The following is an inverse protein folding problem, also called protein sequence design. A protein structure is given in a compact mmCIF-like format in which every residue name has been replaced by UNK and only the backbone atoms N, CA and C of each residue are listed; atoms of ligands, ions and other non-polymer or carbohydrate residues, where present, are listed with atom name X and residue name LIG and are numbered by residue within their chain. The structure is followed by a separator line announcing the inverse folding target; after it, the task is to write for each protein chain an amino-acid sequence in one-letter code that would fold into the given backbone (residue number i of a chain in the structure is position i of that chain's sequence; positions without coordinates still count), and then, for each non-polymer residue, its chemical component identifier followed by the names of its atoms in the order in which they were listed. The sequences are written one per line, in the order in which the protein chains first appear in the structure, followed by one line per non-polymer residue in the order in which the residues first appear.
data_IF_771789428383
#
_entry.id   IF_771789428383
#
_cell.length_a   1.000
_cell.length_b   1.000
_cell.length_c   1.000
_cell.angle_alpha   90.00
_cell.angle_beta   90.00
_cell.angle_gamma   90.00
#
_symmetry.space_group_name_H-M   'P 1'
#
loop_
_entity.id
_entity.type
_entity.pdbx_description
1 polymer ?
#
# COMPACT_ATOMS: atom_id res chain seq x y z
N UNK A 1 -5.95 -32.39 -58.30
CA UNK A 1 -6.48 -31.43 -57.10
C UNK A 1 -6.47 -31.97 -55.90
N UNK A 2 -5.18 -31.46 -55.07
CA UNK A 2 -4.66 -32.24 -53.79
C UNK A 2 -3.93 -30.81 -53.35
N UNK A 3 -3.37 -29.55 -53.53
CA UNK A 3 -2.80 -28.50 -53.13
C UNK A 3 -3.46 -27.70 -52.36
N UNK A 4 -5.47 -27.60 -51.86
CA UNK A 4 -5.57 -26.47 -51.17
C UNK A 4 -5.77 -27.41 -49.90
N UNK A 5 -5.54 -28.57 -49.11
CA UNK A 5 -5.98 -29.32 -48.25
C UNK A 5 -4.27 -28.52 -47.25
N UNK A 6 -3.70 -28.56 -47.57
CA UNK A 6 -2.23 -28.38 -47.06
C UNK A 6 -1.45 -27.07 -46.46
N UNK A 7 -2.79 -26.04 -46.66
CA UNK A 7 -2.61 -24.89 -46.08
C UNK A 7 -3.11 -24.16 -45.15
N UNK A 8 -4.52 -24.90 -44.93
CA UNK A 8 -5.25 -24.46 -43.89
C UNK A 8 -4.62 -25.27 -42.31
N UNK A 9 -4.26 -26.81 -42.05
CA UNK A 9 -3.78 -26.78 -41.09
C UNK A 9 -2.30 -26.47 -40.55
N UNK A 10 -1.36 -25.75 -41.50
CA UNK A 10 -0.24 -24.86 -40.93
C UNK A 10 -0.88 -23.37 -39.83
N UNK A 11 -1.62 -22.76 -41.07
CA UNK A 11 -2.19 -21.44 -39.63
C UNK A 11 -2.59 -21.64 -38.53
N UNK A 12 -3.45 -22.87 -38.52
CA UNK A 12 -4.32 -23.03 -37.09
C UNK A 12 -3.25 -23.48 -36.01
N UNK A 13 -2.00 -24.31 -36.22
CA UNK A 13 -1.07 -24.37 -35.20
C UNK A 13 -0.51 -23.51 -35.24
N UNK A 14 -0.13 -22.23 -35.64
CA UNK A 14 0.75 -20.99 -35.06
C UNK A 14 -0.31 -20.12 -34.62
N UNK A 15 -1.38 -20.21 -34.55
CA UNK A 15 -2.18 -19.17 -33.99
C UNK A 15 -2.56 -19.91 -32.19
N UNK A 16 -2.09 -21.17 -31.84
CA UNK A 16 -2.26 -21.99 -30.53
C UNK A 16 -0.90 -21.71 -30.07
N UNK A 17 0.34 -21.38 -30.80
CA UNK A 17 1.75 -21.12 -30.21
C UNK A 17 1.80 -19.91 -29.30
N UNK A 18 1.16 -18.98 -30.35
CA UNK A 18 1.02 -17.42 -29.54
C UNK A 18 0.26 -17.18 -28.58
N UNK A 19 -1.20 -17.90 -27.99
CA UNK A 19 -1.55 -17.80 -27.18
C UNK A 19 -1.45 -17.76 -25.91
N UNK A 20 -0.03 -19.13 -25.66
CA UNK A 20 0.39 -19.43 -24.46
C UNK A 20 1.51 -18.59 -23.69
N UNK A 21 2.19 -17.36 -24.25
CA UNK A 21 2.80 -16.23 -24.05
C UNK A 21 2.46 -15.46 -23.49
N UNK A 22 1.06 -15.28 -23.39
CA UNK A 22 0.52 -14.41 -22.86
C UNK A 22 0.07 -14.71 -21.31
N UNK A 23 0.91 -14.10 -20.49
CA UNK A 23 0.04 -13.34 -19.26
C UNK A 23 0.92 -14.54 -17.69
N UNK A 24 1.97 -15.19 -17.83
CA UNK A 24 2.67 -15.42 -16.65
C UNK A 24 3.07 -14.41 -15.93
N UNK A 25 2.08 -13.23 -15.81
CA UNK A 25 2.49 -11.94 -14.90
C UNK A 25 2.83 -12.96 -13.17
N UNK A 26 3.72 -13.83 -12.95
CA UNK A 26 4.28 -13.87 -11.38
C UNK A 26 4.10 -12.52 -10.72
N UNK A 27 2.93 -12.65 -10.27
CA UNK A 27 2.73 -11.66 -9.12
C UNK A 27 3.76 -11.72 -7.90
N UNK A 28 4.93 -11.09 -7.91
CA UNK A 28 5.59 -10.85 -7.65
C UNK A 28 4.73 -10.41 -6.09
N UNK A 29 4.36 -11.24 -5.24
CA UNK A 29 4.11 -10.76 -3.85
C UNK A 29 5.04 -10.31 -3.15
N UNK A 30 5.13 -8.70 -3.52
CA UNK A 30 6.32 -8.34 -2.68
C UNK A 30 5.79 -8.09 -1.37
N UNK A 31 6.16 -9.13 -0.50
CA UNK A 31 6.54 -8.88 1.12
C UNK A 31 7.24 -7.51 1.81
N UNK A 32 6.37 -6.83 0.84
CA UNK A 32 6.67 -5.59 0.94
C UNK A 32 5.89 -4.34 1.34
N UNK A 33 6.46 -3.32 2.09
CA UNK A 33 5.30 -2.12 2.96
C UNK A 33 4.60 -1.45 1.98
N UNK A 34 3.39 -1.13 2.03
CA UNK A 34 2.43 -0.60 1.73
C UNK A 34 2.03 0.57 2.33
N UNK A 35 1.70 1.85 1.63
CA UNK A 35 0.86 2.79 2.13
C UNK A 35 -0.68 2.57 2.00
N UNK A 36 -1.41 2.79 3.59
CA UNK A 36 -3.17 2.41 3.25
C UNK A 36 -3.79 4.19 3.40
N UNK A 37 -4.32 4.10 2.67
CA UNK A 37 -5.26 5.85 3.12
C UNK A 37 -5.93 5.69 4.23
N UNK A 38 -5.68 6.54 5.08
CA UNK A 38 -6.70 6.55 6.80
C UNK A 38 -7.62 7.76 6.15
N UNK A 39 -8.93 7.14 5.21
CA UNK A 39 -9.94 7.71 4.78
C UNK A 39 -11.15 6.53 5.04
N UNK A 40 -11.95 7.28 6.47
CA UNK A 40 -12.35 8.54 7.66
C UNK A 40 -10.78 8.18 8.52
N UNK A 41 -10.59 9.43 8.63
CA UNK A 41 -9.09 9.33 9.60
C UNK A 41 -9.30 8.52 11.29
N UNK A 42 -8.88 7.39 11.18
CA UNK A 42 -8.83 6.30 12.36
C UNK A 42 -7.19 6.04 12.61
N UNK A 43 -7.17 5.09 13.84
CA UNK A 43 -5.43 4.85 13.60
C UNK A 43 -5.43 3.87 12.80
N UNK A 44 -3.77 3.82 12.91
CA UNK A 44 -3.24 3.55 11.89
C UNK A 44 -3.26 1.84 12.44
N UNK A 45 -3.44 1.21 13.51
CA UNK A 45 -3.63 -0.22 13.92
C UNK A 45 -4.88 -0.51 13.20
N UNK A 46 -6.05 0.29 12.92
CA UNK A 46 -6.97 -0.69 12.79
C UNK A 46 -7.16 -0.23 11.43
N UNK A 47 -6.76 0.84 10.50
CA UNK A 47 -6.77 1.17 8.58
C UNK A 47 -5.95 0.21 8.27
N UNK A 48 -4.62 -0.70 8.71
CA UNK A 48 -3.76 -1.09 8.10
C UNK A 48 -4.80 -3.23 8.20
N UNK A 49 -5.23 -2.94 9.60
CA UNK A 49 -5.76 -4.16 10.22
C UNK A 49 -7.10 -4.64 8.59
N UNK A 50 -8.06 -2.96 8.34
CA UNK A 50 -8.78 -3.67 7.82
C UNK A 50 -8.73 -3.90 6.14
N UNK A 51 -7.79 -3.60 5.59
CA UNK A 51 -6.71 -4.70 4.30
C UNK A 51 -5.81 -5.30 4.62
N UNK A 52 -5.69 -6.08 6.03
CA UNK A 52 -5.06 -7.28 6.12
C UNK A 52 -3.98 -6.97 6.10
N UNK A 53 -3.29 -6.15 6.64
CA UNK A 53 -1.86 -5.41 6.76
C UNK A 53 -1.54 -5.51 8.44
N UNK A 54 -0.40 -5.49 8.77
CA UNK A 54 -0.03 -5.23 10.26
C UNK A 54 0.54 -3.80 9.79
N UNK A 55 -0.17 -2.91 10.95
CA UNK A 55 1.18 -1.37 10.81
C UNK A 55 2.19 -1.42 11.17
N UNK A 56 3.07 -0.65 10.48
CA UNK A 56 4.46 -0.66 11.13
C UNK A 56 4.84 0.48 12.57
N UNK A 57 5.18 -0.41 12.79
CA UNK A 57 5.65 0.19 15.00
C UNK A 57 7.26 0.65 14.91
N UNK A 58 7.35 1.69 14.97
CA UNK A 58 8.64 2.62 14.94
C UNK A 58 9.04 2.65 16.02
N UNK A 59 8.12 2.32 17.58
CA UNK A 59 8.29 2.29 19.01
C UNK A 59 7.17 2.16 19.79
N UNK A 60 7.28 2.39 21.22
CA UNK A 60 6.46 2.70 22.08
C UNK A 60 6.74 4.11 22.74
N UNK A 61 6.04 4.31 23.39
CA UNK A 61 5.78 5.68 24.29
C UNK A 61 5.63 5.40 26.20
N UNK A 62 6.33 5.96 26.81
CA UNK A 62 6.23 5.84 28.01
C UNK A 62 5.25 4.88 28.80
N UNK A 63 3.82 5.37 28.48
CA UNK A 63 3.10 4.60 28.62
C UNK A 63 2.77 3.10 28.27
N UNK A 64 2.99 2.57 26.94
CA UNK A 64 3.78 1.49 26.40
C UNK A 64 2.62 1.70 24.94
N UNK A 65 2.20 2.74 24.55
CA UNK A 65 1.09 2.73 23.24
C UNK A 65 2.53 2.63 21.96
N UNK A 66 1.98 2.00 20.99
CA UNK A 66 2.71 2.10 20.08
C UNK A 66 2.62 3.38 18.93
N UNK A 67 4.01 3.69 18.49
CA UNK A 67 3.84 4.59 17.27
C UNK A 67 3.99 3.60 16.14
N UNK A 68 2.98 4.41 15.28
CA UNK A 68 2.96 3.56 14.00
C UNK A 68 3.28 4.71 13.08
N UNK A 69 4.16 4.27 12.17
CA UNK A 69 4.89 5.12 10.82
C UNK A 69 3.46 5.75 9.73
N UNK A 70 3.45 6.63 10.15
CA UNK A 70 2.50 7.20 9.20
C UNK A 70 2.47 8.15 7.83
N UNK A 71 2.24 8.98 6.91
CA UNK A 71 3.15 9.85 6.17
C UNK A 71 1.68 11.15 6.33
N UNK A 72 1.62 12.31 6.95
CA UNK A 72 0.49 13.27 6.90
C UNK A 72 1.07 14.41 5.43
N UNK A 73 -0.20 14.93 4.85
CA UNK A 73 -0.13 16.02 3.80
C UNK A 73 0.20 17.38 4.99
N UNK A 74 1.20 18.26 4.34
CA UNK A 74 1.41 19.40 5.00
C UNK A 74 0.71 20.72 3.98
N UNK A 75 1.09 21.51 5.10
CA UNK A 75 0.40 22.58 4.30
C UNK A 75 0.57 23.36 2.81
N UNK A 76 2.18 22.74 2.66
CA UNK A 76 2.23 22.90 1.24
C UNK A 76 1.91 21.69 0.25
N UNK A 77 0.75 20.63 0.94
CA UNK A 77 0.75 20.01 -0.44
C UNK A 77 1.44 18.85 -0.31
N UNK A 78 2.86 18.91 0.29
CA UNK A 78 3.93 17.50 0.41
C UNK A 78 3.26 16.87 1.86
N UNK A 79 3.76 15.35 1.37
CA UNK A 79 3.53 14.38 2.12
C UNK A 79 4.90 14.20 3.05
N UNK A 80 4.42 14.17 4.52
CA UNK A 80 5.66 14.21 5.83
C UNK A 80 5.70 13.32 6.43
N UNK A 81 6.76 12.42 6.46
CA UNK A 81 6.65 11.06 7.35
C UNK A 81 6.48 11.45 9.07
N UNK A 82 5.56 10.63 9.88
CA UNK A 82 5.50 11.02 10.87
C UNK A 82 4.92 10.16 11.64
N UNK A 83 3.70 9.89 12.75
CA UNK A 83 3.61 9.08 13.55
C UNK A 83 1.58 9.16 14.20
N UNK A 84 1.63 8.16 14.09
CA UNK A 84 0.23 8.00 15.07
C UNK A 84 -0.21 7.06 16.34
N UNK A 85 -0.76 7.39 17.21
CA UNK A 85 -0.55 6.46 18.24
C UNK A 85 -1.87 6.27 18.71
N UNK A 86 -1.80 4.70 18.70
CA UNK A 86 -3.21 3.80 18.59
C UNK A 86 -4.42 4.35 19.67
N UNK A 87 -4.36 4.97 20.57
CA UNK A 87 -5.23 5.21 21.51
C UNK A 87 -4.50 6.53 22.45
N UNK A 88 -3.94 7.69 21.54
CA UNK A 88 -4.29 8.97 22.20
C UNK A 88 -5.32 10.12 21.10
N UNK A 89 -6.06 10.42 21.82
CA UNK A 89 -6.65 11.77 21.40
C UNK A 89 -6.21 12.73 21.01
N UNK A 90 -5.02 12.54 20.80
CA UNK A 90 -4.10 13.86 20.35
C UNK A 90 -3.88 12.98 18.75
N UNK A 91 -3.64 12.17 18.73
CA UNK A 91 -3.69 11.21 17.33
C UNK A 91 -4.33 10.14 16.95
N UNK A 92 -5.17 9.79 17.29
CA UNK A 92 -6.04 8.23 16.94
C UNK A 92 -6.34 8.62 15.63
N UNK A 93 -6.87 9.44 15.39
CA UNK A 93 -7.15 10.69 14.00
C UNK A 93 -6.44 11.03 13.25
N UNK A 94 -5.10 11.29 13.23
CA UNK A 94 -4.26 12.45 12.77
C UNK A 94 -2.30 11.43 12.78
N UNK A 95 -1.89 12.04 11.76
CA UNK A 95 -0.65 11.56 11.34
C UNK A 95 0.18 13.03 11.75
N UNK A 96 0.51 12.79 13.06
CA UNK A 96 1.96 14.15 13.87
C UNK A 96 2.82 14.23 12.83
N UNK A 97 3.46 15.00 12.52
CA UNK A 97 4.71 15.34 11.96
C UNK A 97 5.68 16.40 12.00
N UNK A 98 7.09 16.99 11.59
CA UNK A 98 7.63 17.78 11.97
C UNK A 98 7.68 18.70 11.12
N UNK A 99 7.24 19.98 10.78
CA UNK A 99 7.51 20.99 9.40
C UNK A 99 7.57 22.43 9.78
N UNK A 100 8.43 23.29 9.50
CA UNK A 100 8.07 24.59 9.48
C UNK A 100 9.10 25.23 11.27
N UNK A 101 9.92 23.96 11.47
CA UNK A 101 10.16 24.39 12.63
C UNK A 101 9.31 23.88 13.72
N UNK A 102 7.90 23.32 13.69
CA UNK A 102 7.38 23.17 14.62
C UNK A 102 6.78 21.63 14.61
N UNK A 103 5.22 21.66 15.37
CA UNK A 103 4.72 20.21 14.93
C UNK A 103 3.38 20.45 14.19
N UNK A 104 3.65 19.74 12.73
CA UNK A 104 2.05 19.50 11.93
C UNK A 104 1.03 18.69 12.45
N UNK A 105 0.18 18.95 11.84
CA UNK A 105 -0.89 17.47 11.94
C UNK A 105 -1.30 17.48 11.05
N UNK A 106 -1.94 16.11 10.48
CA UNK A 106 -2.92 15.98 8.66
C UNK A 106 -4.30 15.31 9.64
N UNK A 107 -4.97 15.00 9.01
CA UNK A 107 -6.35 14.32 9.14
C UNK A 107 -6.37 13.71 7.42
N UNK A 108 -5.69 14.17 6.64
CA UNK A 108 -5.13 13.45 5.48
C UNK A 108 -3.95 12.83 5.08
N UNK A 109 -3.62 11.44 5.70
CA UNK A 109 -2.93 10.85 5.61
C UNK A 109 -2.83 9.18 4.99
N UNK A 110 -1.60 8.37 4.98
CA UNK A 110 -1.61 7.12 5.05
C UNK A 110 -0.54 7.05 6.15
N UNK A 111 -1.01 5.40 6.82
CA UNK A 111 -0.47 4.44 7.63
C UNK A 111 1.00 3.03 6.69
N UNK A 112 1.57 3.34 7.27
CA UNK A 112 2.76 2.18 6.09
C UNK A 112 2.45 0.92 7.23
N UNK A 113 1.89 -0.05 6.05
CA UNK A 113 1.16 -1.66 6.82
C UNK A 113 2.26 -2.42 5.89
N UNK A 114 2.46 -4.01 6.52
CA UNK A 114 3.39 -4.70 6.43
C UNK A 114 2.49 -6.09 6.21
N UNK A 115 2.77 -6.38 5.32
CA UNK A 115 1.71 -8.38 5.21
C UNK A 115 2.54 -9.14 5.96
N UNK A 116 1.58 -9.87 6.82
CA UNK A 116 1.62 -11.28 8.27
C UNK A 116 2.23 -11.97 7.47
#
# INVERSE_FOLDING_TARGET
MKKIFFRNIVFLAITFAILSMITLRAAHASNGASWVSASPPRSCSEVCTEVGLLAVTSGKDKFGYNFHVCRGRASNGELRPGFNIETSSDSAGLCLFEYGGGRGQSNDYDCLGLRK
#
